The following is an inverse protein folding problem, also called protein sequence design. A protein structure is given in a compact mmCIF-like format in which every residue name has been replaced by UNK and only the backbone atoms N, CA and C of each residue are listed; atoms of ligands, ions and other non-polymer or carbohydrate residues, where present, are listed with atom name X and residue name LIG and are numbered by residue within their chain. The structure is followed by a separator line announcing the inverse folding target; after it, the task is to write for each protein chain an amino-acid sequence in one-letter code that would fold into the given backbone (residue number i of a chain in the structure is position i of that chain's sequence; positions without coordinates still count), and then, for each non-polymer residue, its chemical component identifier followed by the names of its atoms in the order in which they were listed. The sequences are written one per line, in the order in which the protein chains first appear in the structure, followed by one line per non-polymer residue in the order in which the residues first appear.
data_IF_844250174267
#
_entry.id   IF_844250174267
#
_cell.length_a   1.000
_cell.length_b   1.000
_cell.length_c   1.000
_cell.angle_alpha   90.00
_cell.angle_beta   90.00
_cell.angle_gamma   90.00
#
_symmetry.space_group_name_H-M   'P 1'
#
loop_
_entity.id
_entity.type
_entity.pdbx_description
1 polymer ?
#
# COMPACT_ATOMS: atom_id res chain seq x y z
N UNK A 1 -3.20 -14.71 -2.13
CA UNK A 1 -3.44 -15.00 -0.66
C UNK A 1 -2.20 -14.26 0.10
N UNK A 2 -2.65 -13.37 1.53
CA UNK A 2 -2.29 -12.40 2.19
C UNK A 2 -0.86 -13.16 2.99
N UNK A 3 0.52 -12.98 2.83
CA UNK A 3 1.39 -13.61 3.45
C UNK A 3 0.66 -13.32 5.16
N UNK A 4 0.89 -13.87 5.82
CA UNK A 4 0.35 -13.28 7.66
C UNK A 4 2.20 -13.27 8.14
N UNK A 5 2.39 -12.06 8.68
CA UNK A 5 3.23 -11.49 9.21
C UNK A 5 2.80 -11.14 10.49
N UNK A 6 3.71 -12.46 11.50
CA UNK A 6 4.10 -12.67 12.87
C UNK A 6 5.03 -11.88 13.73
N UNK A 7 4.65 -10.75 14.20
CA UNK A 7 5.34 -9.89 14.75
C UNK A 7 5.74 -10.22 16.45
N UNK A 8 7.18 -10.75 16.91
CA UNK A 8 7.24 -10.79 18.31
C UNK A 8 7.81 -9.48 18.41
N UNK A 9 6.76 -8.73 19.61
CA UNK A 9 7.32 -7.56 20.05
C UNK A 9 7.38 -7.79 21.32
N UNK A 10 8.66 -7.14 21.72
CA UNK A 10 9.63 -6.88 23.07
C UNK A 10 10.36 -5.39 23.40
N UNK A 11 8.99 -4.59 23.88
CA UNK A 11 9.84 -3.43 23.70
C UNK A 11 10.33 -2.23 22.65
N UNK A 12 10.06 -3.16 21.64
CA UNK A 12 10.21 -2.13 20.45
C UNK A 12 10.64 -0.68 20.73
N UNK A 13 9.28 0.30 20.64
CA UNK A 13 9.40 1.05 20.97
C UNK A 13 10.38 1.66 22.22
N UNK A 14 10.52 1.45 23.02
CA UNK A 14 11.18 1.82 24.56
C UNK A 14 12.97 1.75 24.04
N UNK A 15 13.18 0.33 23.30
CA UNK A 15 14.25 0.07 22.83
C UNK A 15 14.83 1.14 21.55
N UNK A 16 13.99 1.72 20.75
CA UNK A 16 14.38 2.65 19.49
C UNK A 16 14.73 3.97 20.41
N UNK A 17 13.66 4.68 21.07
CA UNK A 17 14.15 5.79 21.68
C UNK A 17 14.68 5.64 22.98
N UNK A 18 15.26 4.78 23.52
CA UNK A 18 16.10 4.82 24.89
C UNK A 18 15.57 5.73 26.05
N UNK A 19 14.18 5.07 25.87
CA UNK A 19 13.47 5.84 27.68
C UNK A 19 13.71 4.47 28.72
N UNK A 20 13.43 5.04 29.81
CA UNK A 20 13.52 4.17 30.76
C UNK A 20 12.04 4.08 31.16
N UNK A 21 10.74 3.25 30.80
CA UNK A 21 9.94 2.55 30.98
C UNK A 21 10.35 1.06 31.63
N UNK A 22 9.38 1.28 32.72
CA UNK A 22 9.16 -0.01 33.40
C UNK A 22 8.55 -1.33 32.49
N UNK A 23 9.12 -2.32 32.97
CA UNK A 23 8.50 -3.60 31.95
C UNK A 23 6.84 -3.75 31.84
N UNK A 24 6.27 -2.95 32.66
CA UNK A 24 4.67 -3.02 32.58
C UNK A 24 4.59 -1.86 31.89
N UNK A 25 5.04 -0.65 31.74
CA UNK A 25 4.88 0.14 30.81
C UNK A 25 5.10 -0.66 29.31
N UNK A 26 6.10 -1.15 29.00
CA UNK A 26 6.51 -1.42 27.81
C UNK A 26 5.82 -2.36 27.26
N UNK A 27 5.50 -3.55 28.07
CA UNK A 27 3.88 -4.12 27.78
C UNK A 27 2.93 -3.43 27.47
N UNK A 28 2.54 -2.38 28.02
CA UNK A 28 1.60 -2.07 27.47
C UNK A 28 1.69 -1.08 26.00
N UNK A 29 2.36 -0.64 26.24
CA UNK A 29 3.10 -0.16 24.75
C UNK A 29 2.88 -0.96 23.93
N UNK A 30 3.48 -2.29 24.02
CA UNK A 30 3.66 -3.20 22.19
C UNK A 30 2.01 -3.76 22.52
N UNK A 31 0.87 -3.72 23.48
CA UNK A 31 -0.34 -4.13 23.34
C UNK A 31 -0.83 -3.03 22.85
N UNK A 32 -0.71 -1.50 22.82
CA UNK A 32 -1.12 -1.04 22.22
C UNK A 32 -0.99 -0.48 20.50
N UNK A 33 0.16 -0.93 20.50
CA UNK A 33 1.05 -1.18 18.86
C UNK A 33 0.33 -2.33 17.85
N UNK A 34 0.12 -3.85 18.48
CA UNK A 34 -0.50 -4.86 18.27
C UNK A 34 -2.07 -4.21 17.86
N UNK A 35 -2.36 -3.96 18.79
CA UNK A 35 -3.55 -3.21 18.37
C UNK A 35 -3.87 -2.48 17.57
N UNK A 36 -3.37 -1.43 17.34
CA UNK A 36 -3.06 -0.24 15.83
C UNK A 36 -2.70 -0.82 14.65
N UNK A 37 -1.71 -2.13 14.84
CA UNK A 37 -1.62 -2.87 13.71
C UNK A 37 -2.86 -3.63 12.83
N UNK A 38 -3.79 -4.27 14.00
CA UNK A 38 -5.20 -4.98 13.99
C UNK A 38 -6.09 -3.57 13.43
N UNK A 39 -6.14 -2.51 13.59
CA UNK A 39 -6.76 -1.74 13.39
C UNK A 39 -6.39 -0.95 11.78
N UNK A 40 -4.96 -1.18 11.54
CA UNK A 40 -4.49 -1.02 10.32
C UNK A 40 -4.92 -2.60 9.65
N UNK A 41 -5.10 -3.44 9.80
CA UNK A 41 -5.67 -4.72 8.58
C UNK A 41 -7.08 -4.43 8.46
N UNK A 42 -7.63 -4.45 9.47
CA UNK A 42 -9.10 -4.65 9.22
C UNK A 42 -9.29 -3.46 8.25
N UNK A 43 -9.13 -2.17 8.50
CA UNK A 43 -8.93 -1.06 7.49
C UNK A 43 -8.39 -1.11 5.98
N UNK A 44 -7.37 -1.77 6.29
CA UNK A 44 -6.61 -2.21 5.11
C UNK A 44 -7.53 -3.21 3.96
N UNK A 45 -7.79 -4.21 4.54
CA UNK A 45 -8.86 -5.04 4.06
C UNK A 45 -10.30 -4.50 3.55
N UNK A 46 -10.63 -3.44 4.36
CA UNK A 46 -11.96 -2.86 4.01
C UNK A 46 -11.94 -2.28 2.71
N UNK A 47 -10.23 -1.49 2.46
CA UNK A 47 -10.44 -0.41 1.43
C UNK A 47 -10.18 -1.31 0.14
N UNK A 48 -9.81 -3.00 0.59
CA UNK A 48 -9.44 -3.16 -1.07
C UNK A 48 -11.09 -4.35 -1.27
N UNK A 49 -11.88 -3.19 -0.95
CA UNK A 49 -13.47 -3.82 -1.65
C UNK A 49 -13.56 -3.47 -3.29
N UNK A 50 -14.01 -3.95 -4.09
CA UNK A 50 -14.03 -3.39 -5.58
C UNK A 50 -15.52 -2.56 -5.75
N UNK A 51 -16.40 -2.63 -4.67
CA UNK A 51 -17.40 -1.72 -4.78
C UNK A 51 -17.71 -1.18 -3.16
N UNK A 52 -18.08 0.00 -3.27
CA UNK A 52 -18.56 0.75 -1.77
C UNK A 52 -20.25 1.28 -2.19
N UNK A 53 -21.09 0.61 -0.88
CA UNK A 53 -22.09 1.44 -0.92
C UNK A 53 -21.91 2.28 0.09
N UNK A 54 -22.91 3.57 0.22
CA UNK A 54 -22.94 4.62 1.49
C UNK A 54 -22.98 4.08 2.80
N UNK A 55 -23.29 3.22 3.18
CA UNK A 55 -23.09 2.41 4.33
C UNK A 55 -21.48 1.63 4.40
N UNK A 56 -20.58 1.36 3.49
CA UNK A 56 -19.79 1.02 3.27
C UNK A 56 -18.65 2.24 3.62
N UNK A 57 -19.25 3.41 2.84
CA UNK A 57 -17.95 4.86 2.90
C UNK A 57 -18.07 4.89 4.16
N UNK A 58 -19.60 5.10 5.04
CA UNK A 58 -19.45 5.60 6.64
C UNK A 58 -19.12 4.33 7.20
N UNK A 59 -18.63 3.20 7.44
CA UNK A 59 -17.91 2.20 8.09
C UNK A 59 -16.52 2.60 7.62
N UNK A 60 -16.55 2.42 6.63
CA UNK A 60 -15.08 2.63 6.15
C UNK A 60 -14.03 4.16 7.26
N UNK A 61 -14.78 5.15 6.75
CA UNK A 61 -14.68 6.15 7.37
C UNK A 61 -14.65 6.53 8.72
N UNK A 62 -15.15 5.57 9.83
CA UNK A 62 -15.14 5.44 11.03
C UNK A 62 -13.53 4.58 11.53
N UNK A 63 -13.77 3.68 10.89
CA UNK A 63 -12.06 2.70 10.64
C UNK A 63 -11.00 3.89 10.64
N UNK A 64 -11.00 4.66 9.66
CA UNK A 64 -10.07 5.43 9.43
C UNK A 64 -9.87 6.63 10.61
N UNK A 65 -10.66 7.01 11.30
CA UNK A 65 -10.97 7.72 12.27
C UNK A 65 -10.13 7.07 13.66
N UNK A 66 -10.58 5.89 13.95
CA UNK A 66 -10.46 5.56 15.14
C UNK A 66 -8.94 4.62 14.99
N UNK A 67 -8.31 4.04 13.51
CA UNK A 67 -6.62 4.13 13.44
C UNK A 67 -6.36 5.05 13.63
N UNK A 68 -6.60 6.58 12.84
CA UNK A 68 -6.08 7.59 13.32
C UNK A 68 -5.71 8.17 14.32
N UNK A 69 -6.48 8.15 15.09
CA UNK A 69 -6.96 8.65 16.71
C UNK A 69 -6.10 7.58 17.62
N UNK A 70 -5.71 6.41 17.18
CA UNK A 70 -4.12 5.65 17.89
C UNK A 70 -3.38 5.74 17.47
N UNK A 71 -2.78 5.95 16.09
CA UNK A 71 -1.75 6.21 15.16
C UNK A 71 -1.17 7.56 15.70
N UNK A 72 -2.19 8.78 15.74
CA UNK A 72 -1.74 9.72 16.70
C UNK A 72 -1.40 10.00 18.15
N UNK A 73 -2.09 9.12 18.78
CA UNK A 73 -1.77 9.29 20.26
C UNK A 73 -0.80 8.31 20.70
N UNK A 74 -0.36 7.26 19.68
CA UNK A 74 1.19 6.32 20.32
C UNK A 74 2.37 6.91 19.33
N UNK A 75 2.14 7.82 18.52
CA UNK A 75 3.06 8.06 17.96
C UNK A 75 3.74 9.81 18.22
N UNK A 76 2.76 10.60 18.43
CA UNK A 76 2.62 12.14 18.44
C UNK A 76 3.71 12.31 19.02
N UNK A 77 4.34 12.20 20.20
CA UNK A 77 5.57 12.52 20.83
C UNK A 77 7.28 11.90 20.60
N UNK A 78 7.08 11.31 19.32
CA UNK A 78 8.11 10.42 18.56
C UNK A 78 8.50 11.50 17.12
N UNK A 79 7.72 11.89 16.85
CA UNK A 79 7.03 12.98 15.45
C UNK A 79 8.09 13.97 15.35
N UNK A 80 8.95 14.41 15.12
CA UNK A 80 9.38 15.98 15.42
C UNK A 80 8.61 16.83 14.62
N UNK A 81 8.08 16.18 13.68
CA UNK A 81 6.87 17.08 12.40
C UNK A 81 5.25 17.27 13.15
N UNK A 82 5.18 16.39 14.58
CA UNK A 82 3.89 16.11 14.90
C UNK A 82 2.72 15.22 13.75
N UNK A 83 3.46 14.55 13.22
CA UNK A 83 2.73 13.50 12.07
C UNK A 83 2.16 14.42 11.11
N UNK A 84 3.11 15.63 10.88
CA UNK A 84 2.18 15.96 9.41
C UNK A 84 3.02 15.72 8.06
N UNK A 85 2.48 14.27 7.73
CA UNK A 85 2.68 13.49 7.08
C UNK A 85 1.45 13.28 5.96
N UNK A 86 2.07 13.79 4.48
CA UNK A 86 1.20 14.11 3.42
C UNK A 86 0.17 12.98 3.08
N UNK A 87 0.68 11.62 2.91
CA UNK A 87 0.28 10.77 2.97
C UNK A 87 -0.85 10.14 3.95
N UNK A 88 -0.43 10.57 5.48
CA UNK A 88 -1.66 10.45 6.53
C UNK A 88 -2.68 11.17 5.94
N UNK A 89 -2.26 12.88 5.70
CA UNK A 89 -3.55 13.66 5.53
C UNK A 89 -4.61 13.14 4.58
N UNK A 90 -4.07 12.81 3.41
CA UNK A 90 -4.76 11.98 2.02
C UNK A 90 -5.13 11.14 2.61
N UNK A 91 -4.40 9.83 3.18
CA UNK A 91 -5.52 8.85 3.92
C UNK A 91 -6.72 9.45 4.55
N UNK A 92 -6.83 10.25 5.69
CA UNK A 92 -7.85 10.39 6.99
C UNK A 92 -8.89 11.36 6.32
N UNK A 93 -8.35 12.26 5.06
CA UNK A 93 -8.93 13.13 4.57
C UNK A 93 -9.68 13.45 3.17
N UNK A 94 -9.04 12.64 2.76
CA UNK A 94 -9.62 12.46 1.50
C UNK A 94 -9.78 11.20 0.40
N UNK A 95 -9.23 9.70 1.21
CA UNK A 95 -9.90 8.64 0.77
C UNK A 95 -10.94 8.75 0.25
N UNK A 96 -12.43 9.35 1.15
CA UNK A 96 -13.49 8.83 1.20
C UNK A 96 -14.24 9.32 -0.18
N UNK A 97 -13.53 11.01 -0.60
CA UNK A 97 -13.45 11.95 -1.81
C UNK A 97 -13.34 11.16 -2.90
N UNK A 98 -12.41 10.32 -2.80
CA UNK A 98 -11.45 9.64 -4.32
C UNK A 98 -12.38 8.25 -4.18
N UNK A 99 -12.77 7.83 -3.18
CA UNK A 99 -12.83 6.68 -3.32
C UNK A 99 -14.69 6.84 -4.38
N UNK A 100 -15.48 7.98 -3.63
CA UNK A 100 -16.73 8.48 -4.46
C UNK A 100 -16.64 9.02 -5.76
N UNK A 101 -15.24 9.72 -6.14
CA UNK A 101 -15.35 10.43 -7.12
C UNK A 101 -14.76 9.54 -8.48
N UNK A 102 -13.73 8.50 -8.35
CA UNK A 102 -13.38 7.77 -9.30
C UNK A 102 -12.93 5.98 -8.78
N UNK A 103 -13.77 5.75 -7.72
CA UNK A 103 -13.90 4.57 -7.49
C UNK A 103 -13.14 3.72 -6.18
N UNK A 104 -13.07 2.39 -6.31
CA UNK A 104 -12.40 1.63 -5.45
C UNK A 104 -11.14 2.26 -5.25
N UNK A 105 -10.46 1.56 -4.17
CA UNK A 105 -8.94 1.95 -3.88
C UNK A 105 -7.87 1.20 -4.88
N UNK A 106 -8.54 0.11 -5.08
CA UNK A 106 -7.52 -0.74 -6.64
C UNK A 106 -7.68 -0.06 -7.50
N UNK A 107 -8.50 0.62 -8.01
CA UNK A 107 -8.15 1.41 -9.35
C UNK A 107 -7.49 2.77 -9.23
N UNK A 108 -6.81 3.06 -8.08
CA UNK A 108 -5.43 4.42 -7.73
C UNK A 108 -4.32 3.17 -7.60
N UNK A 109 -4.45 2.40 -7.75
CA UNK A 109 -2.42 1.47 -7.33
C UNK A 109 -1.86 0.98 -8.82
N UNK A 110 -0.55 1.90 -8.36
CA UNK A 110 0.07 2.01 -9.26
C UNK A 110 0.60 0.24 -9.74
N UNK A 111 0.31 -0.67 -8.77
CA UNK A 111 0.78 -1.95 -9.04
C UNK A 111 0.92 -2.56 -10.27
N UNK A 112 0.06 -2.15 -11.09
CA UNK A 112 0.22 -2.94 -12.54
C UNK A 112 1.18 -1.63 -13.61
N UNK A 113 1.34 -0.61 -13.48
CA UNK A 113 2.37 0.40 -13.67
C UNK A 113 3.97 -0.28 -13.15
N UNK A 114 4.19 -0.91 -12.19
CA UNK A 114 5.39 -1.30 -11.59
C UNK A 114 5.81 -2.95 -12.02
N UNK A 115 4.35 -3.60 -12.22
CA UNK A 115 5.00 -4.49 -12.75
C UNK A 115 4.91 -4.32 -14.54
N UNK A 116 4.15 -3.79 -15.21
CA UNK A 116 5.03 -3.64 -16.57
C UNK A 116 6.56 -3.03 -16.70
N UNK A 117 6.50 -1.55 -15.89
CA UNK A 117 7.73 -1.30 -15.27
C UNK A 117 9.38 -2.18 -15.46
N UNK A 118 8.61 -3.23 -14.84
CA UNK A 118 9.78 -4.56 -13.75
C UNK A 118 9.67 -5.42 -15.73
N UNK A 119 8.69 -5.52 -16.26
CA UNK A 119 8.71 -6.54 -17.04
C UNK A 119 9.26 -5.85 -18.43
N UNK A 120 8.86 -4.89 -18.90
CA UNK A 120 9.76 -4.50 -20.00
C UNK A 120 10.52 -3.20 -19.87
N UNK A 121 10.96 -3.33 -18.82
CA UNK A 121 11.78 -2.01 -18.95
C UNK A 121 13.41 -2.63 -18.07
N UNK A 122 12.68 -3.35 -16.72
CA UNK A 122 14.05 -3.63 -16.40
C UNK A 122 14.56 -4.76 -16.52
N UNK A 123 13.24 -6.07 -16.65
CA UNK A 123 13.98 -7.73 -17.06
C UNK A 123 14.70 -7.43 -18.38
N UNK A 124 14.28 -6.63 -19.62
CA UNK A 124 14.97 -6.75 -20.63
C UNK A 124 16.08 -5.82 -20.54
N UNK A 125 16.42 -5.08 -19.81
CA UNK A 125 17.33 -4.27 -19.68
C UNK A 125 18.52 -4.58 -18.83
N UNK A 126 18.57 -5.46 -17.62
CA UNK A 126 19.04 -6.63 -17.29
C UNK A 126 19.65 -7.68 -18.44
N UNK A 127 19.07 -7.91 -18.93
CA UNK A 127 19.30 -8.66 -20.32
C UNK A 127 19.95 -8.89 -21.08
N UNK A 128 20.35 -7.42 -21.38
CA UNK A 128 21.23 -6.32 -22.31
C UNK A 128 22.46 -6.46 -21.79
N UNK A 129 23.56 -6.54 -22.86
CA UNK A 129 24.85 -6.27 -22.79
C UNK A 129 25.21 -4.96 -22.65
N UNK A 130 24.00 -3.81 -22.58
CA UNK A 130 23.96 -2.43 -22.08
C UNK A 130 24.78 -1.66 -23.57
N UNK A 131 25.20 -2.35 -24.38
CA UNK A 131 25.75 -1.69 -25.38
C UNK A 131 24.30 -1.34 -26.29
N UNK A 132 24.36 -0.34 -27.08
CA UNK A 132 22.83 -0.17 -27.72
C UNK A 132 21.77 -0.91 -26.94
N UNK A 133 21.54 -0.42 -25.54
CA UNK A 133 20.49 -1.29 -24.74
C UNK A 133 19.33 -1.08 -25.20
N UNK A 134 19.27 0.39 -25.78
CA UNK A 134 17.61 0.69 -25.84
C UNK A 134 16.88 -0.58 -27.40
N UNK A 135 17.81 -1.19 -28.07
CA UNK A 135 17.78 -1.59 -29.48
C UNK A 135 17.58 -2.93 -28.92
N UNK A 136 18.23 -3.34 -28.03
CA UNK A 136 18.13 -4.53 -27.31
C UNK A 136 17.14 -4.92 -26.57
N UNK A 137 16.58 -4.00 -25.90
CA UNK A 137 15.65 -4.13 -24.95
C UNK A 137 13.99 -4.40 -25.87
N UNK A 138 13.74 -3.39 -27.34
CA UNK A 138 13.24 -3.48 -27.63
C UNK A 138 12.59 -4.96 -28.22
N UNK A 139 13.88 -5.26 -28.94
CA UNK A 139 13.77 -7.21 -30.05
C UNK A 139 13.85 -7.79 -28.91
N UNK A 140 13.84 -7.83 -27.54
CA UNK A 140 13.62 -8.49 -26.35
C UNK A 140 11.84 -8.63 -25.98
N UNK A 141 11.19 -6.92 -25.63
CA UNK A 141 9.99 -7.33 -25.67
C UNK A 141 9.21 -7.50 -27.04
N UNK A 142 9.92 -7.28 -28.01
CA UNK A 142 8.93 -7.90 -29.50
C UNK A 142 9.41 -9.52 -29.59
N UNK A 143 9.92 -9.95 -28.98
CA UNK A 143 9.61 -11.40 -29.15
C UNK A 143 9.26 -11.88 -28.04
N UNK A 144 9.26 -11.42 -26.72
CA UNK A 144 7.93 -11.64 -25.56
C UNK A 144 6.41 -11.58 -26.19
N UNK A 145 7.05 -10.80 -26.30
CA UNK A 145 5.38 -10.22 -27.76
C UNK A 145 4.76 -11.70 -28.27
N UNK A 146 5.94 -11.99 -29.25
CA UNK A 146 5.26 -12.71 -30.22
C UNK A 146 5.29 -14.35 -29.61
N UNK A 147 5.48 -14.26 -28.49
CA UNK A 147 5.63 -15.70 -27.92
C UNK A 147 4.92 -15.94 -26.86
N UNK A 148 4.56 -14.67 -25.90
CA UNK A 148 3.03 -14.61 -25.64
C UNK A 148 1.71 -14.75 -25.68
N UNK A 149 0.81 -15.05 -25.47
CA UNK A 149 -0.85 -14.84 -25.48
C UNK A 149 -0.60 -14.16 -24.31
N UNK A 150 -0.07 -13.42 -23.29
CA UNK A 150 -0.44 -12.43 -22.31
C UNK A 150 -0.35 -11.26 -22.60
N UNK A 151 0.08 -10.70 -23.96
CA UNK A 151 -0.22 -9.49 -24.58
C UNK A 151 -1.60 -9.04 -24.70
N UNK A 152 -2.38 -9.83 -25.17
CA UNK A 152 -3.64 -9.93 -25.51
C UNK A 152 -4.90 -9.86 -23.98
N UNK A 153 -4.07 -10.27 -23.26
CA UNK A 153 -5.11 -10.73 -22.04
C UNK A 153 -4.62 -9.50 -21.36
N UNK A 154 -3.36 -8.55 -21.32
CA UNK A 154 -2.89 -7.39 -20.41
C UNK A 154 -3.44 -6.02 -21.82
N UNK A 155 -3.33 -6.18 -22.82
CA UNK A 155 -4.58 -5.43 -23.91
C UNK A 155 -5.90 -5.21 -23.49
N UNK A 156 -6.61 -6.49 -23.07
CA UNK A 156 -7.43 -7.09 -22.88
C UNK A 156 -7.97 -5.92 -21.80
N UNK A 157 -7.45 -6.17 -20.51
CA UNK A 157 -7.44 -5.79 -19.28
C UNK A 157 -7.51 -3.97 -19.11
N UNK A 158 -6.62 -3.60 -20.40
CA UNK A 158 -6.28 -2.55 -19.95
C UNK A 158 -7.57 -1.70 -20.79
N UNK A 159 -8.08 -2.11 -22.00
CA UNK A 159 -9.28 -1.98 -22.78
C UNK A 159 -10.40 -2.01 -21.97
N UNK A 160 -10.83 -2.70 -21.71
CA UNK A 160 -12.01 -3.24 -20.42
C UNK A 160 -11.84 -1.84 -19.51
N UNK A 161 -10.72 -1.64 -18.99
CA UNK A 161 -10.90 -0.03 -18.37
C UNK A 161 -10.93 1.17 -19.13
N UNK A 162 -11.14 0.90 -20.16
CA UNK A 162 -11.78 2.33 -20.98
C UNK A 162 -12.94 2.71 -21.15
N UNK A 163 -14.00 1.44 -20.58
CA UNK A 163 -15.20 1.40 -21.03
C UNK A 163 -15.88 1.40 -19.33
N UNK A 164 -15.91 1.48 -18.42
CA UNK A 164 -16.23 1.73 -16.98
C UNK A 164 -16.02 3.29 -16.60
#
# INVERSE_FOLDING_TARGET
MMRQLVFVIDGIIPTLHKTDYTKKQAKNIDKQLVQLYVDWNKMYIYSRKDKFTESDLKTFKSLIIIWAKGFKKLFSSYSVSQLQLPKFHSWVYHIISSITEYGAVNNFTTETYETLHKEYVKNPYQMSNKRDASSQMLRTVSRDALNNHRLVSIIYNITNWCYV
#
